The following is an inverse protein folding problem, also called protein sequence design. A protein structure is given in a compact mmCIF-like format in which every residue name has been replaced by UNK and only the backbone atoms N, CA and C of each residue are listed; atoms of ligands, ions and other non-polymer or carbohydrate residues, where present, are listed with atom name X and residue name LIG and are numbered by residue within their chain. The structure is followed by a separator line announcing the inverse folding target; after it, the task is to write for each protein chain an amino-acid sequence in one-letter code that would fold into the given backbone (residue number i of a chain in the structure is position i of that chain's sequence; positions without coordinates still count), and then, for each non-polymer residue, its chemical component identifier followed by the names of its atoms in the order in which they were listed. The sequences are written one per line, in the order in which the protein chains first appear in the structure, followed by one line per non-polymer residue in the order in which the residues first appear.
data_IF_410698976124
#
_entry.id   IF_410698976124
#
_cell.length_a   1.000
_cell.length_b   1.000
_cell.length_c   1.000
_cell.angle_alpha   90.00
_cell.angle_beta   90.00
_cell.angle_gamma   90.00
#
_symmetry.space_group_name_H-M   'P 1'
#
loop_
_entity.id
_entity.type
_entity.pdbx_description
1 polymer ?
#
# COMPACT_ATOMS: atom_id res chain seq x y z
N UNK A 1 -14.28 0.19 -21.52
CA UNK A 1 -13.89 1.02 -20.43
C UNK A 1 -12.52 1.39 -20.39
N UNK A 2 -12.33 2.44 -19.54
CA UNK A 2 -11.23 2.98 -19.29
C UNK A 2 -11.34 3.20 -18.19
N UNK A 3 -10.67 2.22 -16.94
CA UNK A 3 -10.66 2.48 -15.62
C UNK A 3 -9.20 2.97 -15.39
N UNK A 4 -8.56 3.85 -14.60
CA UNK A 4 -7.38 3.77 -13.79
C UNK A 4 -7.16 3.88 -12.24
N UNK A 5 -6.15 3.13 -11.89
CA UNK A 5 -5.96 3.18 -10.40
C UNK A 5 -4.12 3.69 -10.34
N UNK A 6 -3.38 4.10 -9.43
CA UNK A 6 -2.55 4.68 -9.06
C UNK A 6 -2.53 4.32 -7.45
N UNK A 7 -1.31 4.48 -7.16
CA UNK A 7 -0.82 4.84 -5.56
C UNK A 7 -1.01 6.09 -4.87
N UNK A 8 -1.39 5.59 -3.59
CA UNK A 8 -2.09 6.05 -2.51
C UNK A 8 -1.45 7.43 -2.72
N UNK A 9 -2.22 8.75 -1.60
CA UNK A 9 -2.01 9.78 -0.94
C UNK A 9 -1.52 10.74 -1.87
N UNK A 10 -0.95 11.26 -3.15
CA UNK A 10 -0.70 12.13 -3.59
C UNK A 10 -1.80 12.84 -4.66
N UNK A 11 -1.59 13.67 -4.64
CA UNK A 11 -3.06 14.70 -5.37
C UNK A 11 -2.58 15.70 -5.94
N UNK A 12 -3.49 16.09 -6.87
CA UNK A 12 -3.66 17.75 -7.69
C UNK A 12 -4.18 18.53 -7.25
N UNK A 13 -3.84 19.89 -7.31
CA UNK A 13 -4.76 20.89 -6.85
C UNK A 13 -5.08 21.56 -8.53
N UNK A 14 -6.61 21.57 -8.85
CA UNK A 14 -7.48 22.04 -9.67
C UNK A 14 -7.78 23.50 -9.12
N UNK A 15 -8.00 24.59 -10.01
CA UNK A 15 -8.02 25.93 -9.61
C UNK A 15 -9.68 26.20 -10.13
N UNK A 16 -10.08 27.55 -9.86
CA UNK A 16 -11.71 27.70 -10.10
C UNK A 16 -11.87 27.40 -11.67
N UNK A 17 -11.15 27.85 -12.31
CA UNK A 17 -10.96 27.81 -14.70
C UNK A 17 -10.91 25.88 -14.46
N UNK A 18 -10.88 25.51 -13.51
CA UNK A 18 -10.10 23.76 -13.90
C UNK A 18 -9.24 23.71 -14.47
N UNK A 19 -8.27 23.81 -14.13
CA UNK A 19 -6.99 24.06 -14.71
C UNK A 19 -6.09 23.56 -13.53
N UNK A 20 -4.92 22.62 -13.60
CA UNK A 20 -4.21 22.20 -12.55
C UNK A 20 -3.09 23.24 -12.24
N UNK A 21 -2.79 23.64 -10.97
CA UNK A 21 -2.05 24.73 -10.52
C UNK A 21 -0.79 24.71 -10.37
N UNK A 22 -0.45 23.33 -11.22
CA UNK A 22 1.19 22.79 -11.59
C UNK A 22 1.19 21.61 -11.41
N UNK A 23 2.15 20.65 -11.11
CA UNK A 23 2.83 19.08 -11.16
C UNK A 23 2.72 19.44 -9.64
N UNK A 24 1.49 17.96 -9.46
CA UNK A 24 1.92 17.12 -8.18
C UNK A 24 3.05 17.07 -7.54
N UNK A 25 3.18 17.17 -6.10
CA UNK A 25 4.17 16.76 -5.42
C UNK A 25 4.22 15.23 -4.88
N UNK A 26 5.65 14.74 -5.17
CA UNK A 26 5.83 13.20 -4.58
C UNK A 26 5.68 13.07 -3.34
N UNK A 27 5.05 12.02 -2.71
CA UNK A 27 5.27 11.92 -1.35
C UNK A 27 6.37 11.59 -0.56
N UNK A 28 6.99 10.89 -1.47
CA UNK A 28 8.78 11.23 -0.74
C UNK A 28 8.85 12.50 -0.53
N UNK A 29 8.50 13.85 -0.85
CA UNK A 29 9.50 14.68 -0.82
C UNK A 29 9.72 15.34 0.27
N UNK A 30 10.76 16.16 0.71
CA UNK A 30 11.00 16.57 2.32
C UNK A 30 10.33 17.34 2.72
N UNK A 31 9.15 18.10 2.13
CA UNK A 31 8.36 19.31 2.71
C UNK A 31 7.63 18.31 3.65
N UNK A 32 7.09 17.10 4.41
CA UNK A 32 6.71 16.61 4.55
C UNK A 32 7.28 16.18 6.04
N UNK A 33 8.66 16.01 6.39
CA UNK A 33 9.63 15.82 7.10
C UNK A 33 9.34 15.93 8.71
N UNK A 34 8.63 17.32 9.09
CA UNK A 34 7.99 17.42 10.69
C UNK A 34 6.85 17.73 10.42
N UNK A 35 5.82 17.61 9.44
CA UNK A 35 4.31 17.72 8.96
C UNK A 35 3.69 17.04 10.16
N UNK A 36 4.21 15.63 10.35
CA UNK A 36 3.37 15.48 11.03
C UNK A 36 3.41 15.63 13.03
N UNK A 37 4.59 15.75 13.51
CA UNK A 37 4.88 16.20 14.56
C UNK A 37 4.07 17.75 14.76
N UNK A 38 4.37 18.68 14.26
CA UNK A 38 3.65 19.78 14.34
C UNK A 38 2.35 19.89 14.52
N UNK A 39 1.62 18.62 13.25
CA UNK A 39 0.60 18.36 13.51
C UNK A 39 -0.02 17.93 14.14
N UNK A 40 0.59 17.38 15.23
CA UNK A 40 -0.01 16.75 16.92
C UNK A 40 0.05 17.36 18.05
N UNK A 41 0.65 18.82 17.51
CA UNK A 41 0.47 19.56 18.18
C UNK A 41 -0.37 20.53 18.17
N UNK A 42 -1.11 20.34 17.31
CA UNK A 42 -2.47 20.68 16.67
C UNK A 42 -3.72 19.61 17.14
N UNK A 43 -3.79 18.84 17.43
CA UNK A 43 -4.53 17.58 17.67
C UNK A 43 -3.77 16.20 18.27
N UNK A 44 -4.16 15.59 18.90
CA UNK A 44 -3.05 14.35 19.52
C UNK A 44 -3.46 13.47 18.59
N UNK A 45 -2.36 12.79 18.48
CA UNK A 45 -1.96 11.69 17.85
C UNK A 45 -3.28 10.64 17.92
N UNK A 46 -3.53 10.19 19.13
CA UNK A 46 -4.75 9.69 19.82
C UNK A 46 -5.95 9.72 18.76
N UNK A 47 -6.42 11.06 19.31
CA UNK A 47 -7.43 11.62 18.78
C UNK A 47 -7.40 11.49 16.93
N UNK A 48 -6.84 12.06 16.37
CA UNK A 48 -6.15 11.66 14.45
C UNK A 48 -6.64 10.67 14.60
N UNK A 49 -6.14 9.33 15.06
CA UNK A 49 -6.36 8.05 14.80
C UNK A 49 -7.68 7.18 14.62
N UNK A 50 -8.32 8.15 16.14
CA UNK A 50 -9.69 7.66 16.95
C UNK A 50 -10.84 8.01 15.33
N UNK A 51 -10.39 9.29 14.37
CA UNK A 51 -10.85 9.91 13.68
C UNK A 51 -11.16 9.38 12.15
N UNK A 52 -10.06 8.71 12.22
CA UNK A 52 -9.32 7.74 10.74
C UNK A 52 -9.55 6.41 10.54
N UNK A 53 -8.78 6.20 11.60
CA UNK A 53 -8.39 4.55 11.89
C UNK A 53 -7.13 4.49 10.84
N UNK A 54 -6.72 5.12 10.32
CA UNK A 54 -5.19 5.46 9.28
C UNK A 54 -3.75 5.32 10.10
N UNK A 55 -2.89 3.97 9.80
CA UNK A 55 -1.66 4.42 9.59
C UNK A 55 -1.12 5.79 9.81
N UNK A 56 -0.24 5.69 11.02
CA UNK A 56 0.66 7.18 10.54
C UNK A 56 2.24 7.13 9.72
N UNK A 57 1.93 7.59 8.61
CA UNK A 57 2.87 7.96 7.64
C UNK A 57 3.17 9.48 7.43
N UNK A 58 4.23 10.16 7.40
CA UNK A 58 4.97 11.57 7.23
C UNK A 58 4.22 11.80 6.01
N UNK A 59 4.02 10.95 5.08
CA UNK A 59 3.59 11.32 3.57
C UNK A 59 1.82 11.67 3.64
N UNK A 60 1.64 11.11 5.05
CA UNK A 60 -0.41 10.94 4.09
C UNK A 60 -0.51 12.15 3.90
N UNK A 61 -1.55 12.25 3.20
CA UNK A 61 -2.08 13.50 2.36
C UNK A 61 -3.28 14.44 3.42
N UNK A 62 -3.36 14.19 4.44
CA UNK A 62 -3.14 15.53 5.74
C UNK A 62 -2.15 16.01 5.85
N UNK A 63 -1.28 15.38 6.04
CA UNK A 63 0.27 16.34 6.60
C UNK A 63 0.83 16.86 5.26
N UNK A 64 0.84 16.44 4.13
CA UNK A 64 0.98 16.65 2.37
C UNK A 64 0.11 18.24 2.73
N UNK A 65 -1.34 18.36 2.84
CA UNK A 65 -1.81 19.47 2.47
C UNK A 65 -2.01 19.89 3.94
N UNK A 66 -1.71 19.58 4.89
CA UNK A 66 -1.13 21.10 6.01
C UNK A 66 -0.16 21.78 5.59
N UNK A 67 1.41 20.72 4.94
CA UNK A 67 2.57 21.74 4.98
C UNK A 67 2.66 22.41 3.75
N UNK A 68 1.45 22.10 2.78
CA UNK A 68 0.93 23.05 1.32
C UNK A 68 0.04 24.30 1.92
N UNK A 69 -0.72 24.48 3.24
CA UNK A 69 -1.24 25.47 3.92
C UNK A 69 -0.26 26.29 5.01
N UNK A 70 0.87 25.92 5.58
CA UNK A 70 1.94 25.85 6.48
C UNK A 70 2.49 26.87 5.51
N UNK A 71 2.88 26.31 4.35
CA UNK A 71 4.53 26.73 3.62
C UNK A 71 3.81 27.75 2.22
N UNK A 72 2.13 27.60 2.15
CA UNK A 72 1.81 28.63 0.86
C UNK A 72 1.97 27.86 -0.39
N UNK A 73 2.02 26.59 -0.13
CA UNK A 73 2.42 26.08 -1.56
C UNK A 73 1.70 25.26 -2.50
N UNK A 74 1.43 25.00 -3.53
CA UNK A 74 0.42 24.79 -4.46
C UNK A 74 -0.68 25.52 -4.92
N UNK A 75 -0.36 26.80 -5.06
CA UNK A 75 -1.58 27.46 -4.71
C UNK A 75 -2.87 27.00 -3.96
N UNK A 76 -3.21 26.96 -3.12
CA UNK A 76 -3.89 26.11 -2.32
C UNK A 76 -5.17 26.88 -1.81
N UNK A 77 -4.60 28.72 -1.97
CA UNK A 77 -5.24 29.56 -1.40
C UNK A 77 -6.21 29.95 -2.39
N UNK A 78 -5.79 29.08 -4.00
CA UNK A 78 -6.90 29.26 -4.80
C UNK A 78 -7.58 27.91 -5.30
N UNK A 79 -6.86 27.16 -4.72
CA UNK A 79 -7.59 25.49 -5.03
C UNK A 79 -9.26 25.66 -4.88
N UNK A 80 -9.87 24.92 -5.96
CA UNK A 80 -11.23 24.49 -5.67
C UNK A 80 -11.42 23.05 -5.26
N UNK A 81 -10.37 22.07 -5.67
CA UNK A 81 -10.86 21.06 -5.30
C UNK A 81 -9.19 20.28 -5.50
N UNK A 82 -9.04 19.76 -4.50
CA UNK A 82 -8.20 18.43 -4.68
C UNK A 82 -8.82 17.04 -5.46
N UNK A 83 -7.86 16.31 -6.11
CA UNK A 83 -7.98 15.10 -6.83
C UNK A 83 -6.95 14.29 -6.70
N UNK A 84 -6.71 13.36 -6.36
CA UNK A 84 -6.40 11.93 -6.07
C UNK A 84 -5.58 11.77 -7.46
N UNK A 85 -4.24 11.44 -7.85
CA UNK A 85 -3.93 10.88 -9.14
C UNK A 85 -4.56 10.58 -9.99
N UNK A 86 -5.43 8.77 -9.52
CA UNK A 86 -5.76 8.25 -10.45
C UNK A 86 -7.54 9.26 -10.88
N UNK A 87 -8.16 9.99 -10.23
CA UNK A 87 -8.81 10.74 -10.24
C UNK A 87 -8.33 11.74 -11.16
N UNK A 88 -7.39 12.31 -10.63
CA UNK A 88 -7.04 14.05 -11.56
C UNK A 88 -6.69 13.68 -13.38
N UNK A 89 -6.27 11.77 -12.99
CA UNK A 89 -6.18 11.10 -14.76
C UNK A 89 -7.70 11.00 -15.45
N UNK A 90 -8.53 10.73 -14.49
CA UNK A 90 -9.92 10.43 -14.91
C UNK A 90 -10.09 11.53 -15.36
N UNK A 91 -10.21 12.97 -14.73
CA UNK A 91 -10.61 14.13 -15.34
C UNK A 91 -9.89 14.34 -16.46
N UNK A 92 -8.73 14.41 -16.64
CA UNK A 92 -8.38 14.43 -18.14
C UNK A 92 -9.44 14.10 -19.06
N UNK A 93 -9.50 12.84 -18.80
CA UNK A 93 -10.83 11.91 -19.74
C UNK A 93 -11.60 12.39 -19.84
N UNK A 94 -12.47 12.70 -18.82
CA UNK A 94 -13.73 12.93 -19.03
C UNK A 94 -14.32 14.48 -18.58
N UNK A 95 -13.46 15.18 -18.39
CA UNK A 95 -13.76 16.76 -17.51
C UNK A 95 -14.50 16.73 -16.46
N UNK A 96 -14.66 15.46 -15.47
CA UNK A 96 -15.60 15.49 -14.24
C UNK A 96 -14.89 15.19 -13.35
N UNK A 97 -15.02 16.10 -12.11
CA UNK A 97 -14.22 15.83 -10.70
C UNK A 97 -15.13 15.14 -10.31
N UNK A 98 -14.57 14.13 -9.97
CA UNK A 98 -15.12 12.90 -8.36
C UNK A 98 -14.13 12.84 -7.85
N UNK A 99 -13.98 12.08 -6.47
CA UNK A 99 -13.44 11.55 -5.96
C UNK A 99 -13.20 10.03 -5.69
N UNK A 100 -12.83 8.89 -5.78
CA UNK A 100 -12.66 7.54 -5.29
C UNK A 100 -13.05 7.00 -4.03
N UNK A 101 -13.44 6.59 -3.44
CA UNK A 101 -14.16 6.01 -2.22
C UNK A 101 -12.17 5.28 -1.15
N UNK A 102 -12.18 4.15 -2.66
CA UNK A 102 -10.68 3.20 -1.96
C UNK A 102 -9.55 4.32 -1.94
N UNK A 103 -8.88 5.26 -2.86
CA UNK A 103 -7.83 5.91 -3.47
C UNK A 103 -8.22 7.32 -1.74
N UNK A 104 -9.43 7.61 -1.86
CA UNK A 104 -9.69 8.79 -0.91
C UNK A 104 -9.55 7.97 0.68
N UNK A 105 -9.28 7.17 0.90
CA UNK A 105 -9.98 6.56 2.38
C UNK A 105 -8.00 6.38 2.97
N UNK A 106 -7.11 6.11 1.56
CA UNK A 106 -5.43 6.67 2.16
C UNK A 106 -5.23 7.82 2.69
N UNK A 107 -6.09 8.70 2.51
CA UNK A 107 -5.72 9.88 2.71
C UNK A 107 -5.40 10.40 3.95
N UNK A 108 -5.89 9.77 5.16
CA UNK A 108 -5.97 10.57 6.79
C UNK A 108 -7.42 11.18 6.99
N UNK A 109 -8.14 11.53 5.76
CA UNK A 109 -8.82 12.51 5.94
C UNK A 109 -10.51 12.11 6.41
N UNK A 110 -11.05 11.00 5.71
CA UNK A 110 -12.01 10.45 6.02
C UNK A 110 -12.12 9.86 7.14
N UNK A 111 -13.94 9.48 7.55
CA UNK A 111 -14.18 8.89 9.00
C UNK A 111 -14.05 7.09 8.37
N UNK A 112 -13.78 6.68 9.56
CA UNK A 112 -13.36 5.06 9.43
C UNK A 112 -14.33 3.80 8.49
N UNK A 113 -14.10 3.90 7.63
CA UNK A 113 -15.42 2.79 7.20
C UNK A 113 -16.72 3.52 6.09
N UNK A 114 -16.35 4.83 6.10
CA UNK A 114 -17.47 5.55 5.00
C UNK A 114 -16.84 6.58 4.34
N UNK A 115 -17.10 6.95 3.53
CA UNK A 115 -17.00 7.79 2.66
C UNK A 115 -17.36 8.84 2.75
N UNK A 116 -16.85 9.40 3.68
CA UNK A 116 -17.51 10.76 4.28
C UNK A 116 -15.72 11.85 5.19
N UNK A 117 -15.97 12.60 4.89
CA UNK A 117 -15.02 13.56 5.13
C UNK A 117 -14.96 13.65 6.29
N UNK A 118 -13.54 13.78 7.33
CA UNK A 118 -13.49 14.49 8.78
C UNK A 118 -13.58 15.81 9.08
N UNK A 119 -14.31 16.43 8.73
CA UNK A 119 -13.99 17.99 8.90
C UNK A 119 -13.36 18.74 10.07
N UNK A 120 -13.30 17.72 11.10
CA UNK A 120 -12.55 17.94 12.31
C UNK A 120 -11.17 18.41 11.51
N UNK A 121 -10.47 17.58 10.81
CA UNK A 121 -9.04 17.62 10.55
C UNK A 121 -8.89 18.89 9.31
N UNK A 122 -10.04 18.98 8.20
CA UNK A 122 -10.01 20.06 7.57
C UNK A 122 -9.57 21.51 8.43
N UNK A 123 -10.75 21.77 9.42
CA UNK A 123 -10.48 22.73 10.51
C UNK A 123 -9.13 22.42 11.04
N UNK A 124 -8.91 22.09 11.90
CA UNK A 124 -7.29 21.70 12.85
C UNK A 124 -6.58 22.16 11.44
N UNK A 125 -6.19 21.23 10.02
CA UNK A 125 -5.09 22.06 9.67
C UNK A 125 -5.34 23.01 8.45
N UNK A 126 -5.62 23.54 8.97
CA UNK A 126 -6.46 25.17 8.40
C UNK A 126 -6.83 24.66 6.44
N UNK A 127 -7.16 23.76 6.29
CA UNK A 127 -7.42 22.83 4.75
C UNK A 127 -8.69 24.00 4.38
N UNK A 128 -8.77 24.29 3.26
CA UNK A 128 -10.36 24.96 3.24
C UNK A 128 -11.41 23.78 2.79
N UNK A 129 -12.11 23.91 3.26
CA UNK A 129 -13.27 22.75 3.05
C UNK A 129 -13.97 22.89 1.82
N UNK A 130 -13.83 23.52 0.88
CA UNK A 130 -14.02 23.35 -0.59
C UNK A 130 -13.71 22.01 -0.81
N UNK A 131 -12.28 22.13 -0.58
CA UNK A 131 -11.55 20.87 -1.43
C UNK A 131 -12.11 19.24 -0.95
N UNK A 132 -13.03 19.43 -0.27
CA UNK A 132 -13.70 18.00 0.20
C UNK A 132 -14.58 17.77 -0.72
N UNK A 133 -14.64 17.34 -2.02
CA UNK A 133 -15.76 16.92 -2.90
C UNK A 133 -16.27 16.06 -2.92
N UNK A 134 -17.14 15.51 -3.78
CA UNK A 134 -17.49 14.99 -3.70
C UNK A 134 -17.29 13.40 -3.91
N UNK A 135 -17.81 11.96 -3.17
CA UNK A 135 -16.71 10.95 -3.14
C UNK A 135 -17.66 9.73 -4.06
N UNK A 136 -17.14 9.15 -4.90
CA UNK A 136 -17.79 8.20 -5.35
C UNK A 136 -17.06 7.04 -4.84
N UNK A 137 -18.32 5.45 -5.21
CA UNK A 137 -17.99 4.44 -4.76
C UNK A 137 -17.50 3.38 -6.27
N UNK A 138 -16.19 2.53 -6.23
CA UNK A 138 -15.19 1.69 -6.87
C UNK A 138 -16.41 1.45 -7.87
N UNK A 139 -16.14 1.52 -9.15
CA UNK A 139 -17.17 0.36 -10.16
C UNK A 139 -18.45 1.52 -10.68
N UNK A 140 -18.24 2.77 -10.00
CA UNK A 140 -19.48 3.83 -10.58
C UNK A 140 -18.78 4.39 -11.96
N UNK A 141 -19.58 4.23 -13.31
CA UNK A 141 -19.55 5.01 -14.55
C UNK A 141 -19.47 6.27 -14.46
N UNK A 142 -18.14 7.15 -14.47
CA UNK A 142 -17.83 8.63 -14.44
C UNK A 142 -18.64 9.67 -15.76
N UNK A 143 -18.08 8.94 -16.70
CA UNK A 143 -18.46 9.10 -17.77
C UNK A 143 -18.42 8.68 -19.23
N UNK A 144 -18.36 9.34 -20.27
CA UNK A 144 -17.54 9.16 -21.37
C UNK A 144 -15.92 9.67 -21.56
N UNK A 145 -15.27 9.29 -22.29
CA UNK A 145 -14.03 10.23 -22.87
C UNK A 145 -14.35 11.49 -23.59
N UNK A 146 -13.76 12.26 -23.63
CA UNK A 146 -13.85 13.70 -24.10
C UNK A 146 -13.90 13.16 -25.68
N UNK A 147 -14.93 13.92 -26.44
CA UNK A 147 -14.64 13.90 -27.92
C UNK A 147 -13.35 14.26 -28.41
N UNK A 148 -12.35 15.91 -27.80
CA UNK A 148 -11.37 15.89 -28.53
C UNK A 148 -10.01 14.52 -28.58
N UNK A 149 -10.88 13.68 -27.46
CA UNK A 149 -9.80 12.22 -27.19
C UNK A 149 -10.16 11.49 -28.58
N UNK A 150 -11.29 11.22 -28.29
CA UNK A 150 -11.87 10.28 -29.03
C UNK A 150 -11.34 10.47 -30.41
N UNK A 151 -11.62 11.83 -31.16
CA UNK A 151 -10.99 12.21 -32.51
C UNK A 151 -9.24 12.24 -32.24
N UNK A 152 -8.45 12.23 -31.41
CA UNK A 152 -7.12 12.39 -31.32
C UNK A 152 -6.48 10.43 -31.86
N UNK A 153 -7.27 10.03 -31.08
CA UNK A 153 -7.02 8.47 -31.11
C UNK A 153 -7.61 7.82 -32.23
N UNK A 154 -8.43 7.65 -32.48
CA UNK A 154 -9.22 7.17 -33.29
C UNK A 154 -10.45 6.39 -32.77
N UNK A 155 -10.74 6.69 -31.15
CA UNK A 155 -11.52 5.82 -30.70
C UNK A 155 -13.29 6.05 -30.86
N UNK A 156 -14.01 5.44 -30.22
CA UNK A 156 -15.67 5.25 -30.02
C UNK A 156 -15.25 6.08 -28.92
N UNK A 157 -16.79 6.54 -28.46
CA UNK A 157 -16.88 7.18 -27.12
C UNK A 157 -17.47 6.12 -26.00
N UNK A 158 -16.24 5.80 -25.21
CA UNK A 158 -15.86 4.58 -24.65
C UNK A 158 -16.28 5.14 -23.08
N UNK A 159 -16.81 4.42 -22.10
CA UNK A 159 -16.96 4.88 -20.35
C UNK A 159 -15.94 4.98 -20.03
N UNK A 160 -15.58 6.21 -19.24
CA UNK A 160 -14.63 5.50 -18.46
C UNK A 160 -15.14 5.29 -16.67
N UNK A 161 -14.83 4.41 -16.19
CA UNK A 161 -15.45 4.12 -15.33
C UNK A 161 -14.11 3.85 -13.56
N UNK A 162 -14.47 4.94 -12.52
CA UNK A 162 -14.22 4.71 -11.32
C UNK A 162 -13.78 3.68 -11.05
N UNK A 163 -12.30 2.88 -11.19
CA UNK A 163 -12.52 1.22 -10.67
C UNK A 163 -12.04 1.93 -8.86
N UNK A 164 -11.56 0.94 -8.37
CA UNK A 164 -10.81 0.82 -7.15
C UNK A 164 -9.54 1.77 -7.59
N UNK A 165 -9.61 2.98 -7.05
CA UNK A 165 -8.66 3.78 -7.60
C UNK A 165 -6.98 3.71 -6.67
N UNK A 166 -7.25 3.44 -5.19
CA UNK A 166 -5.99 2.63 -4.89
C UNK A 166 -5.76 1.42 -5.82
N UNK A 167 -4.37 1.31 -6.19
CA UNK A 167 -3.91 -0.46 -6.75
C UNK A 167 -4.02 -1.22 -6.05
N UNK A 168 -3.49 -1.26 -4.68
CA UNK A 168 -3.94 -2.07 -3.95
C UNK A 168 -5.23 -2.47 -3.97
N UNK A 169 -6.14 -1.66 -3.71
CA UNK A 169 -7.56 -2.29 -3.58
C UNK A 169 -8.07 -2.94 -4.71
N UNK A 170 -7.72 -2.51 -6.00
CA UNK A 170 -8.12 -3.23 -7.63
C UNK A 170 -7.15 -4.63 -6.93
N UNK A 171 -6.05 -5.04 -6.45
CA UNK A 171 -5.14 -6.10 -6.39
C UNK A 171 -6.49 -7.12 -5.02
N UNK A 172 -6.93 -6.49 -4.11
CA UNK A 172 -6.90 -7.13 -3.00
C UNK A 172 -8.90 -7.61 -3.86
N UNK A 173 -9.40 -6.95 -4.49
CA UNK A 173 -10.74 -7.38 -5.35
C UNK A 173 -10.31 -8.70 -5.80
N UNK A 174 -9.23 -8.84 -6.61
CA UNK A 174 -8.84 -10.22 -7.16
C UNK A 174 -7.66 -11.19 -6.63
N UNK A 175 -7.45 -10.62 -5.69
CA UNK A 175 -7.55 -12.47 -4.42
C UNK A 175 -8.52 -13.47 -4.36
N UNK A 176 -7.88 -14.70 -5.08
CA UNK A 176 -9.01 -15.67 -5.35
C UNK A 176 -9.12 -16.35 -3.75
N UNK A 177 -9.52 -15.65 -3.26
CA UNK A 177 -9.56 -16.19 -1.63
C UNK A 177 -11.04 -16.85 -1.47
N UNK A 178 -10.86 -18.04 -1.00
CA UNK A 178 -12.61 -18.89 -0.67
C UNK A 178 -12.79 -18.10 0.52
N UNK A 179 -13.47 -19.11 1.27
CA UNK A 179 -14.36 -18.98 2.35
C UNK A 179 -12.89 -19.63 3.54
N UNK A 180 -13.10 -18.93 4.55
CA UNK A 180 -12.13 -18.98 5.95
C UNK A 180 -11.19 -17.86 5.99
N UNK A 181 -10.56 -18.12 7.37
CA UNK A 181 -9.60 -16.72 7.63
C UNK A 181 -8.04 -16.44 7.04
N UNK A 182 -8.18 -15.72 6.01
CA UNK A 182 -7.55 -15.65 5.17
C UNK A 182 -6.53 -14.41 5.51
N UNK A 183 -5.46 -13.81 4.86
CA UNK A 183 -4.73 -12.78 5.03
C UNK A 183 -4.45 -12.63 3.65
N UNK A 184 -4.13 -11.47 3.31
CA UNK A 184 -3.47 -11.09 2.00
C UNK A 184 -2.06 -10.44 2.36
N UNK A 185 -1.11 -10.71 1.47
CA UNK A 185 0.15 -9.97 0.87
C UNK A 185 0.04 -9.13 -0.43
N UNK A 186 -0.22 -8.00 -0.37
CA UNK A 186 0.03 -7.43 -1.87
C UNK A 186 1.82 -6.99 -2.00
N UNK A 187 2.73 -7.92 -2.39
CA UNK A 187 4.00 -7.61 -2.33
C UNK A 187 4.61 -7.00 -3.55
N UNK A 188 5.27 -5.93 -3.24
CA UNK A 188 6.13 -5.00 -4.64
C UNK A 188 7.10 -3.85 -3.44
N UNK A 189 7.49 -3.03 -3.97
CA UNK A 189 8.23 -1.93 -3.15
C UNK A 189 7.40 -1.36 -1.98
N UNK A 190 6.51 -1.57 -2.07
CA UNK A 190 6.21 -1.32 -0.26
C UNK A 190 5.36 -3.40 -0.54
N UNK A 191 4.80 -3.80 1.37
CA UNK A 191 4.82 -5.00 1.54
C UNK A 191 3.23 -4.36 2.06
N UNK A 192 1.92 -4.48 1.77
CA UNK A 192 0.88 -4.51 2.19
C UNK A 192 0.19 -5.57 2.86
N UNK A 193 0.53 -5.53 4.07
CA UNK A 193 0.19 -7.11 4.63
C UNK A 193 -1.25 -6.62 5.57
N UNK A 194 -2.52 -7.37 5.43
CA UNK A 194 -3.36 -7.52 6.14
C UNK A 194 -4.81 -8.20 5.33
N UNK A 195 -6.21 -8.12 6.20
CA UNK A 195 -7.09 -9.07 6.21
C UNK A 195 -8.44 -7.84 5.50
N UNK A 196 -9.33 -8.60 4.85
CA UNK A 196 -10.88 -7.82 4.58
C UNK A 196 -11.76 -7.62 6.11
N UNK A 197 -12.01 -6.82 6.21
CA UNK A 197 -12.88 -6.76 7.59
C UNK A 197 -14.67 -6.40 7.28
N UNK A 198 -15.72 -6.85 7.33
CA UNK A 198 -17.01 -5.79 7.28
C UNK A 198 -16.70 -4.45 7.86
N UNK A 199 -15.96 -4.25 8.99
CA UNK A 199 -15.45 -3.16 9.62
C UNK A 199 -14.61 -2.77 9.88
N UNK A 200 -14.50 -1.57 10.22
CA UNK A 200 -12.60 -0.76 10.77
C UNK A 200 -13.12 -1.32 11.91
N UNK A 201 -11.48 -1.62 12.26
CA UNK A 201 -10.75 -1.96 13.82
C UNK A 201 -10.27 -1.07 14.06
N UNK A 202 -10.96 -0.07 15.20
CA UNK A 202 -10.21 1.32 15.36
C UNK A 202 -10.14 0.92 17.14
N UNK A 203 -9.42 0.76 17.56
CA UNK A 203 -8.84 0.94 19.37
C UNK A 203 -7.66 1.71 19.71
N UNK A 204 -7.04 1.50 20.90
CA UNK A 204 -5.84 1.64 21.60
C UNK A 204 -4.67 0.92 21.05
N UNK A 205 -5.17 -0.29 20.86
CA UNK A 205 -4.30 -1.63 20.33
C UNK A 205 -4.11 -1.57 18.91
N UNK A 206 -4.93 -0.69 17.88
CA UNK A 206 -4.49 -1.16 16.81
C UNK A 206 -3.55 0.29 16.23
N UNK A 207 -4.16 1.52 17.02
CA UNK A 207 -2.99 2.94 17.45
C UNK A 207 -1.81 2.34 18.16
N UNK A 208 -1.59 1.22 19.01
CA UNK A 208 -0.44 1.34 19.02
C UNK A 208 0.72 0.28 18.19
N UNK A 209 -0.08 -0.36 17.51
CA UNK A 209 0.41 -1.39 16.96
C UNK A 209 0.65 -0.34 15.44
N UNK A 210 -0.10 0.66 14.99
CA UNK A 210 0.25 1.46 13.85
C UNK A 210 -0.97 1.02 12.80
N UNK A 211 -1.77 0.51 12.79
CA UNK A 211 -2.47 -0.07 11.25
C UNK A 211 -3.92 0.56 10.61
N UNK A 212 -3.60 0.61 9.26
CA UNK A 212 -4.89 1.13 8.48
C UNK A 212 -5.93 0.58 8.84
N UNK A 213 -7.03 1.33 8.73
CA UNK A 213 -8.10 0.97 7.95
C UNK A 213 -8.55 1.56 6.52
N UNK A 214 -8.38 1.09 5.38
CA UNK A 214 -8.64 1.87 4.13
C UNK A 214 -9.68 1.26 3.79
N UNK A 215 -10.76 1.58 2.90
CA UNK A 215 -11.86 1.20 1.82
C UNK A 215 -11.45 0.29 1.04
N UNK A 216 -12.35 -0.81 1.01
CA UNK A 216 -12.64 -1.98 0.21
C UNK A 216 -13.22 -1.92 -0.75
N UNK A 217 -13.34 -2.91 -1.64
CA UNK A 217 -14.89 -2.95 -2.76
C UNK A 217 -15.79 -3.29 -1.76
N UNK A 218 -17.21 -2.64 -2.81
CA UNK A 218 -18.73 -3.46 -2.03
C UNK A 218 -18.33 -3.48 -0.43
N UNK A 219 -18.24 -2.25 0.09
CA UNK A 219 -18.31 -1.85 1.69
C UNK A 219 -17.42 -2.45 2.49
N UNK A 220 -16.38 -3.21 1.97
CA UNK A 220 -15.31 -3.81 2.89
C UNK A 220 -14.13 -2.65 3.26
N UNK A 221 -13.70 -2.90 4.27
CA UNK A 221 -12.58 -2.83 4.64
C UNK A 221 -11.18 -3.55 4.81
N UNK A 222 -9.87 -2.88 4.31
CA UNK A 222 -8.89 -3.43 3.79
C UNK A 222 -8.29 -2.73 5.28
N UNK A 223 -7.80 -3.72 6.72
CA UNK A 223 -7.22 -3.88 7.70
C UNK A 223 -5.95 -4.59 7.64
N UNK A 224 -5.10 -3.09 7.36
CA UNK A 224 -3.36 -3.56 7.08
C UNK A 224 -2.61 -2.97 7.28
N UNK A 225 -1.46 -3.30 7.39
CA UNK A 225 0.09 -2.30 7.72
C UNK A 225 0.38 -2.43 6.34
N UNK A 226 1.12 -1.04 6.54
CA UNK A 226 2.31 -1.03 5.15
C UNK A 226 3.70 -1.05 5.77
N UNK A 227 4.26 -2.09 5.43
CA UNK A 227 5.79 -2.13 5.51
C UNK A 227 6.49 -2.15 4.53
N UNK A 228 7.90 -1.33 5.00
CA UNK A 228 8.88 -1.33 3.48
C UNK A 228 8.96 -2.63 3.37
N UNK A 229 8.60 -2.91 1.84
CA UNK A 229 8.98 -4.26 1.34
C UNK A 229 10.02 -4.45 0.39
N UNK A 230 10.21 -4.77 -0.71
CA UNK A 230 11.26 -4.88 -1.61
C UNK A 230 11.94 -3.77 -2.03
N UNK A 231 11.80 -2.74 -1.88
CA UNK A 231 12.11 -1.38 -2.07
C UNK A 231 13.54 -1.96 -1.16
N UNK A 232 14.03 -2.48 -0.17
CA UNK A 232 15.16 -2.85 0.97
C UNK A 232 16.34 -3.10 -0.04
N UNK A 233 15.86 -4.10 -1.10
CA UNK A 233 17.10 -5.04 -1.60
C UNK A 233 16.87 -4.51 -3.35
N UNK A 234 15.77 -3.94 -3.51
CA UNK A 234 15.76 -2.76 -4.53
C UNK A 234 16.66 -1.87 -4.67
N UNK A 235 16.71 -0.75 -3.95
CA UNK A 235 17.86 -0.07 -3.64
C UNK A 235 19.40 -0.69 -3.31
N UNK A 236 19.21 -1.87 -2.64
CA UNK A 236 20.79 -2.34 -2.77
C UNK A 236 20.95 -2.82 -3.89
N UNK A 237 20.10 -3.58 -4.79
CA UNK A 237 20.29 -4.08 -6.34
C UNK A 237 20.86 -2.59 -6.83
N UNK A 238 20.13 -1.61 -7.21
CA UNK A 238 20.69 -0.08 -7.33
C UNK A 238 22.10 0.10 -7.15
N UNK A 239 22.65 0.40 -6.01
CA UNK A 239 23.52 1.07 -5.82
C UNK A 239 24.99 -0.33 -6.26
N UNK A 240 24.43 -1.77 -5.98
CA UNK A 240 25.20 -2.92 -6.53
C UNK A 240 25.66 -2.57 -8.25
N UNK A 241 24.21 -2.53 -9.09
CA UNK A 241 24.29 -2.30 -9.98
C UNK A 241 25.23 -1.66 -11.22
N UNK A 242 25.28 -0.28 -10.22
CA UNK A 242 26.52 0.93 -10.30
C UNK A 242 28.02 0.77 -10.51
N UNK A 243 28.21 -0.45 -9.94
CA UNK A 243 29.52 -1.53 -10.76
C UNK A 243 29.61 -2.15 -11.50
N UNK A 244 29.01 -3.01 -11.77
CA UNK A 244 28.28 -4.13 -11.89
C UNK A 244 26.95 -4.53 -11.44
N UNK A 245 26.50 -4.95 -12.94
CA UNK A 245 24.75 -5.34 -13.30
C UNK A 245 24.66 -6.93 -12.74
N UNK A 246 23.72 -6.72 -12.15
CA UNK A 246 23.59 -8.06 -11.49
C UNK A 246 21.90 -8.61 -11.39
N UNK A 247 21.77 -10.13 -11.95
CA UNK A 247 20.40 -10.33 -12.57
C UNK A 247 19.77 -10.66 -10.54
N UNK A 248 18.26 -10.48 -10.61
CA UNK A 248 17.94 -11.17 -9.50
C UNK A 248 18.09 -12.81 -8.90
N UNK A 249 18.20 -13.90 -9.90
CA UNK A 249 18.49 -15.20 -9.80
C UNK A 249 20.00 -14.84 -8.91
N UNK A 250 20.66 -14.23 -9.35
CA UNK A 250 21.91 -14.18 -8.71
C UNK A 250 22.40 -13.58 -7.46
N UNK A 251 21.41 -12.41 -7.22
CA UNK A 251 21.09 -12.23 -5.38
C UNK A 251 20.73 -13.07 -4.93
N UNK A 252 19.26 -14.00 -5.24
CA UNK A 252 19.32 -15.19 -4.63
C UNK A 252 19.72 -15.94 -4.61
N UNK A 253 20.63 -16.67 -5.65
CA UNK A 253 21.77 -17.38 -5.37
C UNK A 253 23.08 -17.07 -4.01
N UNK A 254 22.94 -15.81 -4.03
CA UNK A 254 24.61 -15.30 -3.41
C UNK A 254 23.46 -15.56 -1.78
N UNK A 255 22.16 -15.14 -1.36
CA UNK A 255 21.54 -14.72 -0.13
C UNK A 255 21.57 -16.43 0.45
N UNK A 256 20.98 -17.28 -0.50
CA UNK A 256 20.94 -18.56 -0.28
C UNK A 256 22.19 -19.72 0.25
N UNK A 257 23.18 -19.27 -0.18
CA UNK A 257 24.74 -19.63 -0.29
C UNK A 257 25.08 -19.08 1.31
N UNK A 258 24.73 -18.17 2.21
CA UNK A 258 24.69 -18.36 3.58
C UNK A 258 24.39 -18.12 4.60
N UNK A 259 24.76 -17.86 5.83
CA UNK A 259 24.12 -18.70 6.90
C UNK A 259 22.90 -17.36 7.32
N UNK A 260 21.70 -18.31 7.30
CA UNK A 260 20.23 -17.58 7.91
C UNK A 260 20.51 -16.59 9.39
N UNK A 261 19.98 -15.70 9.32
CA UNK A 261 19.20 -15.04 10.80
C UNK A 261 20.83 -14.42 11.57
N UNK A 262 21.54 -14.43 10.64
CA UNK A 262 23.28 -13.89 11.58
C UNK A 262 22.72 -12.62 11.67
N UNK A 263 22.17 -11.94 11.14
CA UNK A 263 21.56 -10.17 11.63
C UNK A 263 20.02 -10.22 10.71
N UNK A 264 19.61 -8.83 11.57
CA UNK A 264 18.25 -8.78 11.44
C UNK A 264 17.76 -7.13 11.36
N UNK A 265 17.08 -6.79 10.89
CA UNK A 265 16.28 -5.37 10.97
C UNK A 265 14.93 -5.00 11.15
N UNK A 266 14.88 -4.04 11.74
CA UNK A 266 13.17 -3.85 11.21
C UNK A 266 13.11 -3.13 10.10
N UNK A 267 12.25 -3.55 9.01
CA UNK A 267 12.30 -2.84 8.20
C UNK A 267 11.14 -1.63 7.69
N UNK A 268 10.80 -1.59 8.79
CA UNK A 268 10.17 -0.33 9.06
C UNK A 268 10.70 1.11 9.79
N UNK A 269 12.49 0.63 10.19
CA UNK A 269 13.26 1.67 10.56
C UNK A 269 13.18 3.11 9.72
N UNK A 270 13.05 4.18 10.66
CA UNK A 270 13.00 5.35 9.72
C UNK A 270 14.29 6.09 8.82
N UNK A 271 15.34 4.94 9.56
CA UNK A 271 17.00 4.82 8.48
C UNK A 271 16.58 4.53 6.94
N UNK A 272 15.70 3.54 6.78
CA UNK A 272 15.32 2.82 5.62
C UNK A 272 14.34 3.58 4.54
N UNK A 273 13.76 4.96 5.14
CA UNK A 273 12.83 5.21 4.04
C UNK A 273 13.79 6.34 2.93
N UNK A 274 14.54 6.67 3.07
CA UNK A 274 15.45 7.27 2.03
C UNK A 274 16.96 7.34 2.12
N UNK A 275 17.60 6.31 2.24
CA UNK A 275 18.99 6.56 2.52
C UNK A 275 19.38 6.72 1.53
N UNK A 276 20.48 7.36 0.91
CA UNK A 276 21.40 7.62 -0.36
C UNK A 276 22.46 6.23 -0.76
N UNK A 277 22.55 5.65 0.22
CA UNK A 277 23.26 3.88 0.48
C UNK A 277 22.16 3.06 1.53
N UNK A 278 21.70 2.33 0.83
CA UNK A 278 20.16 0.99 1.60
C UNK A 278 21.29 -0.16 2.21
N UNK A 279 22.85 -0.15 1.26
CA UNK A 279 23.10 -1.76 1.89
C UNK A 279 24.51 -1.14 3.30
N UNK A 280 24.98 0.37 3.03
CA UNK A 280 25.14 0.60 4.42
C UNK A 280 24.21 1.06 5.07
N UNK A 281 23.15 1.22 5.13
CA UNK A 281 21.86 1.59 5.99
C UNK A 281 21.66 0.57 7.03
N UNK A 282 21.84 -0.63 6.05
CA UNK A 282 21.57 -2.22 6.56
C UNK A 282 22.97 -2.09 7.45
N UNK A 283 23.78 -2.06 7.17
CA UNK A 283 24.94 -2.22 7.64
C UNK A 283 25.17 -1.36 9.52
N UNK A 284 24.94 0.16 9.05
CA UNK A 284 24.89 0.67 9.90
C UNK A 284 23.89 0.41 11.42
N UNK A 285 22.81 -0.31 10.73
CA UNK A 285 21.46 -0.66 11.17
C UNK A 285 22.02 -1.80 12.45
N UNK A 286 22.87 -2.66 12.18
CA UNK A 286 23.52 -3.85 12.76
C UNK A 286 24.38 -3.61 13.87
N UNK A 287 25.09 -2.34 13.28
CA UNK A 287 26.51 -2.08 14.01
C UNK A 287 25.21 -1.44 15.32
N UNK A 288 24.56 -0.58 15.19
CA UNK A 288 23.30 0.22 15.97
C UNK A 288 22.40 -0.88 17.26
N UNK A 289 22.54 -1.74 16.52
CA UNK A 289 21.63 -2.79 17.01
C UNK A 289 22.78 -4.03 17.79
N UNK A 290 23.77 -3.40 18.24
CA UNK A 290 24.78 -4.53 18.54
C UNK A 290 24.69 -6.10 17.98
N UNK A 291 24.37 -6.33 16.31
CA UNK A 291 24.34 -7.45 15.83
C UNK A 291 25.58 -7.79 14.58
N UNK A 292 26.06 -8.79 14.57
CA UNK A 292 27.17 -9.15 13.31
C UNK A 292 26.50 -8.09 12.08
N UNK A 293 27.49 -7.64 11.59
CA UNK A 293 27.87 -6.54 10.65
C UNK A 293 28.01 -7.24 9.38
N UNK A 294 26.55 -7.80 8.44
CA UNK A 294 26.39 -8.43 6.90
C UNK A 294 27.67 -7.32 6.25
N UNK A 295 28.55 -8.23 5.58
CA UNK A 295 29.67 -7.70 5.02
C UNK A 295 29.67 -7.75 3.34
N UNK A 296 29.02 -9.12 3.11
CA UNK A 296 29.03 -9.20 1.36
C UNK A 296 27.31 -9.39 1.09
N UNK A 297 27.66 -8.76 -0.92
CA UNK A 297 25.83 -8.38 -0.91
C UNK A 297 25.20 -9.84 -0.51
N UNK A 298 25.66 -10.77 -0.65
CA UNK A 298 24.74 -12.47 0.11
C UNK A 298 24.24 -12.01 1.27
N UNK A 299 24.73 -11.34 2.21
CA UNK A 299 24.70 -11.51 3.22
C UNK A 299 23.33 -10.59 4.08
N UNK A 300 24.04 -8.90 2.88
CA UNK A 300 22.66 -7.89 2.69
C UNK A 300 21.68 -8.54 2.18
N UNK A 301 21.31 -9.23 1.14
CA UNK A 301 20.38 -9.81 0.86
C UNK A 301 19.75 -10.74 1.92
N UNK A 302 20.61 -11.76 2.81
CA UNK A 302 19.93 -12.16 3.42
C UNK A 302 19.37 -12.10 4.76
N UNK A 303 19.88 -10.78 5.34
CA UNK A 303 19.40 -10.20 6.52
C UNK A 303 17.85 -9.50 6.45
N UNK A 304 17.65 -8.83 4.97
CA UNK A 304 16.38 -8.40 4.43
C UNK A 304 15.54 -9.41 3.95
N UNK A 305 15.93 -10.03 3.32
CA UNK A 305 14.81 -11.43 3.01
C UNK A 305 14.37 -12.10 4.33
N UNK A 306 15.27 -12.61 5.58
CA UNK A 306 15.06 -12.99 6.95
C UNK A 306 14.02 -11.76 7.37
N UNK A 307 14.42 -10.69 7.65
CA UNK A 307 14.10 -9.81 7.83
C UNK A 307 12.57 -9.30 7.88
N UNK A 308 11.84 -9.33 6.61
CA UNK A 308 10.59 -9.05 5.90
C UNK A 308 9.95 -10.40 5.95
N UNK A 309 10.33 -11.66 6.00
CA UNK A 309 9.41 -12.98 6.60
C UNK A 309 9.29 -12.55 7.63
N UNK A 310 10.27 -12.33 9.02
CA UNK A 310 10.06 -12.05 10.36
C UNK A 310 8.76 -11.36 10.49
N UNK A 311 8.94 -10.13 9.67
CA UNK A 311 8.00 -8.81 10.12
C UNK A 311 6.59 -9.22 9.49
N UNK A 312 6.85 -9.68 7.96
CA UNK A 312 5.25 -11.07 7.82
C UNK A 312 4.82 -11.38 8.93
N UNK A 313 5.23 -12.59 9.56
CA UNK A 313 4.82 -13.26 10.67
C UNK A 313 4.27 -12.57 11.77
N UNK A 314 5.35 -11.38 12.03
CA UNK A 314 4.70 -10.63 13.33
C UNK A 314 3.52 -9.85 13.14
N UNK A 315 3.30 -9.46 11.97
CA UNK A 315 2.31 -8.71 11.69
C UNK A 315 1.15 -9.50 11.56
N UNK A 316 0.97 -10.50 11.12
CA UNK A 316 0.20 -11.54 11.35
C UNK A 316 -0.45 -11.88 12.30
N UNK A 317 0.52 -12.36 13.59
CA UNK A 317 -0.04 -12.26 15.14
C UNK A 317 -0.33 -11.58 15.57
N UNK A 318 -0.18 -10.06 15.09
CA UNK A 318 -0.71 -8.91 15.54
C UNK A 318 -2.37 -8.76 14.89
N UNK A 319 -2.60 -9.26 13.74
CA UNK A 319 -3.67 -9.27 13.13
C UNK A 319 -4.59 -10.17 14.24
N UNK A 320 -4.34 -11.68 14.31
CA UNK A 320 -4.71 -12.56 15.36
C UNK A 320 -5.04 -12.23 16.38
N UNK A 321 -4.44 -11.12 16.79
CA UNK A 321 -4.35 -10.29 18.56
C UNK A 321 -5.32 -9.89 18.62
N UNK A 322 -5.89 -9.06 17.46
CA UNK A 322 -6.28 -7.72 17.17
C UNK A 322 -8.16 -8.70 16.90
N UNK A 323 -8.10 -9.37 15.91
CA UNK A 323 -9.25 -10.29 15.46
C UNK A 323 -10.00 -11.76 16.80
N UNK A 324 -9.08 -11.80 17.18
CA UNK A 324 -9.25 -13.14 17.83
C UNK A 324 -9.10 -14.72 16.69
N UNK A 325 -8.70 -14.30 15.38
CA UNK A 325 -9.23 -15.71 14.59
C UNK A 325 -7.87 -15.71 14.15
N UNK A 326 -7.01 -16.97 13.97
CA UNK A 326 -6.21 -17.69 13.61
C UNK A 326 -6.25 -17.33 11.93
N UNK A 327 -5.27 -17.09 11.33
CA UNK A 327 -5.02 -17.02 9.95
C UNK A 327 -4.26 -18.44 9.41
N UNK A 328 -5.42 -18.60 8.41
CA UNK A 328 -4.86 -20.32 7.91
C UNK A 328 -4.11 -20.33 6.45
N UNK A 329 -4.52 -18.96 5.61
CA UNK A 329 -3.66 -19.08 4.78
C UNK A 329 -2.87 -17.27 4.59
N UNK A 330 -2.27 -17.78 3.25
CA UNK A 330 -1.75 -15.74 3.03
C UNK A 330 -1.56 -16.16 1.87
N UNK A 331 -2.68 -15.32 0.94
CA UNK A 331 -2.36 -14.87 -0.35
C UNK A 331 -1.05 -14.12 -0.62
N UNK A 332 -0.12 -14.04 -1.51
CA UNK A 332 0.75 -13.14 -1.97
C UNK A 332 0.16 -13.09 -3.73
N UNK A 333 0.24 -11.52 -3.42
CA UNK A 333 -0.66 -10.68 -4.91
C UNK A 333 0.38 -9.71 -4.78
N UNK A 334 0.34 -9.54 -6.62
CA UNK A 334 1.48 -8.68 -7.21
C UNK A 334 2.64 -9.33 -7.62
N UNK A 335 3.85 -8.31 -7.64
CA UNK A 335 5.01 -8.27 -8.49
C UNK A 335 5.96 -9.90 -7.75
N UNK A 336 5.98 -9.66 -6.56
CA UNK A 336 6.18 -10.76 -5.35
C UNK A 336 6.01 -12.13 -5.79
N UNK A 337 4.95 -12.23 -5.83
CA UNK A 337 4.27 -13.80 -6.51
C UNK A 337 4.80 -14.70 -7.41
N UNK A 338 5.95 -13.66 -8.03
CA UNK A 338 7.06 -14.46 -8.94
C UNK A 338 8.46 -15.06 -7.70
N UNK A 339 8.62 -14.03 -6.60
CA UNK A 339 9.49 -14.49 -5.71
C UNK A 339 9.61 -15.81 -4.91
N UNK A 340 9.69 -17.06 -5.70
CA UNK A 340 9.39 -18.42 -5.20
C UNK A 340 9.99 -18.39 -3.87
N UNK A 341 11.30 -18.00 -3.71
CA UNK A 341 12.40 -18.34 -2.80
C UNK A 341 11.28 -17.67 -1.30
N UNK A 342 10.66 -15.73 -1.81
CA UNK A 342 10.79 -15.55 -0.44
C UNK A 342 9.36 -15.81 -0.05
N UNK A 343 8.15 -16.80 -0.94
CA UNK A 343 7.04 -17.48 -0.93
C UNK A 343 7.08 -18.60 -0.08
N UNK A 344 8.39 -19.34 -0.23
CA UNK A 344 8.41 -20.21 0.54
C UNK A 344 9.23 -20.00 1.57
N UNK A 345 9.77 -18.86 2.19
CA UNK A 345 10.42 -18.15 3.30
C UNK A 345 9.07 -18.08 4.45
N UNK A 346 8.39 -17.19 3.52
CA UNK A 346 7.41 -16.67 4.00
C UNK A 346 6.32 -18.00 4.60
N UNK A 347 5.70 -18.71 4.17
CA UNK A 347 5.25 -19.95 4.69
C UNK A 347 5.99 -20.87 5.24
N UNK A 348 7.43 -21.34 5.85
CA UNK A 348 8.20 -21.26 6.69
C UNK A 348 8.06 -20.37 7.72
N UNK A 349 8.24 -19.34 7.72
CA UNK A 349 7.91 -18.66 8.99
C UNK A 349 6.92 -17.93 9.56
N UNK A 350 5.91 -18.14 8.79
CA UNK A 350 4.35 -17.80 9.19
C UNK A 350 4.19 -19.20 9.54
N UNK A 351 4.83 -20.27 9.21
CA UNK A 351 3.70 -21.77 9.70
C UNK A 351 2.59 -21.63 8.77
N UNK A 352 2.21 -20.73 7.82
CA UNK A 352 0.39 -20.95 7.25
C UNK A 352 0.80 -21.36 6.06
N UNK A 353 -0.07 -21.54 4.76
CA UNK A 353 -0.06 -21.74 3.42
C UNK A 353 0.03 -20.52 3.06
N UNK A 354 0.98 -20.80 1.87
CA UNK A 354 1.44 -19.46 1.40
C UNK A 354 0.37 -19.53 0.04
N UNK A 355 -0.34 -18.97 -1.01
CA UNK A 355 -0.88 -18.98 -1.94
C UNK A 355 -0.13 -17.70 -2.95
N UNK A 356 0.26 -18.42 -3.79
CA UNK A 356 1.13 -16.90 -4.55
C UNK A 356 0.32 -16.70 -5.85
N UNK A 357 -0.02 -15.84 -6.49
CA UNK A 357 -0.95 -15.53 -7.49
C UNK A 357 -1.86 -14.97 -7.27
N UNK A 358 -3.08 -14.17 -8.14
CA UNK A 358 -2.28 -13.88 -9.30
C UNK A 358 -0.98 -12.39 -9.23
N UNK A 359 -0.29 -12.64 -10.38
CA UNK A 359 1.23 -11.57 -10.43
C UNK A 359 0.58 -10.20 -10.76
N UNK A 360 -0.09 -10.04 -11.76
CA UNK A 360 -0.70 -8.99 -12.12
C UNK A 360 -2.33 -8.79 -11.14
N UNK A 361 -2.37 -8.35 -10.26
CA UNK A 361 -3.69 -8.59 -9.28
C UNK A 361 -4.60 -7.43 -9.62
N UNK A 362 -3.83 -6.26 -9.88
CA UNK A 362 -4.00 -4.70 -9.66
C UNK A 362 -5.09 -4.90 -11.01
N UNK A 363 -4.00 -5.26 -12.31
CA UNK A 363 -4.69 -4.92 -13.67
C UNK A 363 -5.75 -5.72 -13.92
N UNK A 364 -5.90 -7.23 -13.24
CA UNK A 364 -7.34 -8.30 -13.09
C UNK A 364 -8.17 -7.14 -12.37
N UNK A 365 -8.47 -6.84 -11.16
CA UNK A 365 -8.99 -5.93 -10.53
C UNK A 365 -9.63 -5.35 -11.44
N UNK A 366 -8.92 -4.35 -11.23
CA UNK A 366 -9.12 -3.01 -12.32
C UNK A 366 -10.30 -3.72 -13.69
N UNK A 367 -9.71 -4.26 -14.48
CA UNK A 367 -10.89 -4.90 -15.55
C UNK A 367 -12.21 -5.60 -14.79
N UNK A 368 -11.80 -6.66 -13.99
CA UNK A 368 -12.97 -6.95 -13.40
C UNK A 368 -13.98 -5.92 -12.77
N UNK A 369 -13.64 -5.46 -12.48
CA UNK A 369 -14.44 -3.86 -11.59
C UNK A 369 -15.12 -2.95 -12.86
N UNK A 370 -14.22 -2.53 -13.86
CA UNK A 370 -15.02 -2.46 -15.26
C UNK A 370 -16.43 -3.27 -15.59
N UNK A 371 -16.07 -4.94 -15.92
CA UNK A 371 -16.77 -5.32 -16.12
C UNK A 371 -17.99 -5.31 -15.19
N UNK A 372 -17.74 -5.31 -13.95
CA UNK A 372 -19.11 -5.30 -12.98
C UNK A 372 -19.97 -3.75 -13.09
N UNK A 373 -19.29 -2.59 -14.00
CA UNK A 373 -19.54 -1.30 -13.86
C UNK A 373 -20.63 -1.51 -14.57
N UNK A 374 -19.71 -2.58 -15.80
CA UNK A 374 -20.78 -2.68 -17.29
C UNK A 374 -21.94 -3.77 -16.76
N UNK A 375 -22.25 -4.24 -15.95
CA UNK A 375 -23.33 -5.50 -15.80
C UNK A 375 -22.54 -6.34 -16.72
N UNK A 376 -21.63 -6.87 -16.60
CA UNK A 376 -20.90 -8.15 -16.90
C UNK A 376 -20.57 -8.98 -16.26
N UNK A 377 -20.55 -8.69 -14.67
CA UNK A 377 -19.84 -9.21 -13.56
C UNK A 377 -20.51 -8.36 -11.90
N UNK A 378 -21.50 -9.60 -11.54
CA UNK A 378 -22.32 -8.86 -10.26
C UNK A 378 -21.93 -8.57 -9.19
N UNK A 379 -21.14 -9.78 -8.84
CA UNK A 379 -20.11 -9.34 -7.32
C UNK A 379 -18.71 -9.46 -7.13
N UNK A 380 -18.28 -9.43 -6.04
CA UNK A 380 -16.86 -9.76 -5.68
C UNK A 380 -16.67 -10.99 -5.69
N UNK A 381 -17.77 -11.33 -5.12
CA UNK A 381 -17.56 -12.88 -5.23
C UNK A 381 -16.98 -13.59 -6.59
N UNK A 382 -18.22 -13.13 -7.01
CA UNK A 382 -17.70 -14.08 -9.10
C UNK A 382 -16.84 -13.19 -9.46
N UNK A 383 -16.20 -11.79 -8.79
CA UNK A 383 -14.91 -11.07 -9.37
C UNK A 383 -14.03 -12.42 -9.16
N UNK A 384 -13.60 -12.95 -8.18
CA UNK A 384 -12.55 -14.24 -7.78
C UNK A 384 -12.87 -15.49 -8.02
N UNK A 385 -14.03 -15.66 -8.38
CA UNK A 385 -14.29 -17.13 -8.90
C UNK A 385 -13.66 -17.31 -10.34
N UNK A 386 -14.05 -16.01 -10.96
CA UNK A 386 -13.13 -15.58 -12.44
C UNK A 386 -11.46 -15.75 -12.27
N UNK A 387 -11.14 -14.74 -11.58
CA UNK A 387 -9.91 -14.87 -11.12
C UNK A 387 -9.35 -16.78 -11.16
N UNK A 388 -10.00 -17.60 -9.90
CA UNK A 388 -9.64 -18.41 -9.66
C UNK A 388 -9.87 -19.67 -10.18
N UNK A 389 -10.49 -19.21 -11.57
CA UNK A 389 -10.72 -20.19 -12.86
C UNK A 389 -9.92 -19.89 -13.65
N UNK A 390 -9.30 -18.92 -13.96
CA UNK A 390 -8.43 -17.55 -14.91
C UNK A 390 -6.58 -17.79 -14.75
N UNK A 391 -6.48 -18.05 -13.65
CA UNK A 391 -5.10 -17.87 -13.13
C UNK A 391 -4.67 -19.06 -12.75
N UNK A 392 -3.18 -19.53 -12.46
CA UNK A 392 -2.64 -20.66 -11.43
C UNK A 392 -2.13 -19.81 -10.40
N UNK A 393 -2.41 -20.60 -9.38
CA UNK A 393 -1.81 -20.16 -8.14
C UNK A 393 -1.23 -21.30 -7.54
N UNK A 394 0.05 -20.63 -7.30
CA UNK A 394 1.52 -21.89 -6.92
C UNK A 394 1.25 -22.14 -5.19
N UNK A 395 1.46 -22.91 -4.78
CA UNK A 395 0.60 -23.32 -3.18
C UNK A 395 2.66 -23.71 -2.63
N UNK A 396 2.50 -23.05 -1.56
CA UNK A 396 4.22 -23.08 -0.75
C UNK A 396 3.55 -23.30 0.66
N UNK A 397 4.13 -25.14 1.19
CA UNK A 397 3.82 -25.34 2.54
C UNK A 397 4.66 -25.31 3.59
N UNK A 398 4.44 -24.56 4.46
CA UNK A 398 5.62 -24.83 5.41
C UNK A 398 6.57 -26.16 5.22
N UNK A 399 7.95 -25.61 5.49
CA UNK A 399 8.59 -26.45 5.73
C UNK A 399 9.95 -26.33 6.76
N UNK A 400 9.86 -27.47 7.96
CA UNK A 400 10.55 -26.97 9.60
C UNK A 400 12.30 -27.22 9.33
N UNK A 401 12.90 -26.69 7.84
CA UNK A 401 14.27 -26.38 7.23
C UNK A 401 14.73 -26.21 8.55
N UNK A 402 14.56 -24.84 9.40
CA UNK A 402 14.97 -24.17 10.12
C UNK A 402 14.36 -23.43 11.08
N UNK A 403 15.02 -22.90 12.60
CA UNK A 403 14.52 -22.58 13.76
C UNK A 403 13.88 -21.12 13.28
N UNK A 404 12.75 -21.08 12.78
CA UNK A 404 12.30 -19.70 12.56
C UNK A 404 11.59 -19.25 14.15
N UNK A 405 11.18 -20.23 14.79
CA UNK A 405 11.03 -19.69 16.52
C UNK A 405 11.95 -18.61 17.09
N UNK A 406 12.68 -19.50 17.06
CA UNK A 406 14.49 -18.71 17.97
C UNK A 406 14.86 -17.32 16.85
N UNK A 407 14.59 -17.16 15.69
CA UNK A 407 14.69 -15.94 14.68
C UNK A 407 14.09 -14.61 14.88
N UNK A 408 12.64 -15.25 15.35
CA UNK A 408 11.76 -14.42 15.32
C UNK A 408 11.28 -13.41 16.94
N UNK A 409 11.97 -14.69 17.63
CA UNK A 409 12.21 -14.17 19.45
C UNK A 409 13.18 -12.58 19.26
N UNK A 410 14.20 -13.07 18.59
CA UNK A 410 14.96 -12.31 18.49
C UNK A 410 14.68 -10.64 17.69
N UNK A 411 13.83 -11.28 16.53
CA UNK A 411 13.11 -10.08 15.46
C UNK A 411 12.15 -9.15 16.36
N UNK A 412 11.16 -10.02 17.37
CA UNK A 412 10.50 -9.36 18.30
C UNK A 412 11.12 -7.84 18.95
N UNK A 413 12.93 -8.45 19.34
CA UNK A 413 13.22 -7.15 20.53
C UNK A 413 13.73 -5.93 19.67
N UNK A 414 13.64 -6.09 18.07
CA UNK A 414 13.95 -5.16 17.21
C UNK A 414 12.74 -3.75 16.77
N UNK A 415 11.24 -4.65 17.20
CA UNK A 415 10.40 -4.06 16.92
C UNK A 415 9.95 -2.88 17.65
#
# INVERSE_FOLDING_TARGET
GVGIDTWGVDYAVVTTDGQFAGLPFAYRDHRTDNAMNEFFDLLSKKETYQLTGIQFMQFNTLFQLYSSVRDKTQHIDKAKNILFMPDALSYLFTGKKCIEYTIASTSQLLKPGKAEWEEKLFRTAGIPSVLAGEIIQPGTVIGKVLDEIQEETGSTAIPCISVAGHDTASAIASVPAKEGNWAYLSSGTWSLLGIESPVPLVSEQTLAMNFTNEGGVEGTTRFLKNIMGMRLIQECKRIWDSKSVMGWHEIMALSNNVKPFKSLINPDDAGFLNPGDMPKAVQDYCVKTNQPVPETKGEIARCIYDSLVLKYKYTLRQIESVTGKKIERLHIIGGGAHNSMMNQLTADATGIEVLAGPTEATATGNILLQAKALGKVFSLTEMREIVSNSFEVIRYKPSPALDWDKAYEKFVKLQ
#
